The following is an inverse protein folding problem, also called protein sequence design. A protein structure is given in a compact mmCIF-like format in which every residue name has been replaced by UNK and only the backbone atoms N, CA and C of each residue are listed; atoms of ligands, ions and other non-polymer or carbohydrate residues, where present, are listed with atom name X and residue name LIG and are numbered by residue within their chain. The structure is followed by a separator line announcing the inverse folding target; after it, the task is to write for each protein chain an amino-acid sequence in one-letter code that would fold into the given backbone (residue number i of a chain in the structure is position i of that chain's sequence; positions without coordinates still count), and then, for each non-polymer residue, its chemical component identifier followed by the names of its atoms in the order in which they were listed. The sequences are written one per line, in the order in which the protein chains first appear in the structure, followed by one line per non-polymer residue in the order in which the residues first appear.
data_IF_471887778492
#
_entry.id   IF_471887778492
#
_cell.length_a   1.000
_cell.length_b   1.000
_cell.length_c   1.000
_cell.angle_alpha   90.00
_cell.angle_beta   90.00
_cell.angle_gamma   90.00
#
_symmetry.space_group_name_H-M   'P 1'
#
loop_
_entity.id
_entity.type
_entity.pdbx_description
1 polymer ?
#
# COMPACT_ATOMS: atom_id res chain seq x y z
N UNK A 1 10.41 9.11 -2.02
CA UNK A 1 9.17 9.31 -2.39
C UNK A 1 8.36 9.08 -3.42
N UNK A 2 7.46 8.32 -3.75
CA UNK A 2 7.06 8.15 -4.65
C UNK A 2 5.90 8.45 -5.25
N UNK A 3 5.17 9.22 -6.09
CA UNK A 3 4.19 9.73 -6.53
C UNK A 3 3.24 8.78 -7.18
N UNK A 4 2.11 8.40 -6.62
CA UNK A 4 0.84 8.13 -7.38
C UNK A 4 0.22 8.91 -8.33
N UNK A 5 -0.45 8.59 -9.65
CA UNK A 5 -1.10 8.87 -10.62
C UNK A 5 -2.43 9.15 -10.00
N UNK A 6 -3.27 10.47 -10.32
CA UNK A 6 -4.18 10.65 -10.23
C UNK A 6 -5.32 10.79 -11.71
N UNK A 7 -5.98 9.50 -11.78
CA UNK A 7 -6.43 9.61 -13.60
C UNK A 7 -7.71 10.12 -13.29
N UNK A 8 -8.05 10.70 -14.54
CA UNK A 8 -9.51 11.20 -14.99
C UNK A 8 -10.07 9.86 -16.18
N UNK A 9 -10.57 8.76 -15.46
CA UNK A 9 -11.09 7.58 -16.61
C UNK A 9 -12.50 8.20 -17.16
N UNK A 10 -12.57 8.67 -18.56
CA UNK A 10 -13.58 9.11 -19.93
C UNK A 10 -14.50 8.31 -19.85
N UNK A 11 -14.32 7.34 -18.71
CA UNK A 11 -16.33 6.43 -18.70
C UNK A 11 -17.09 7.16 -18.27
N UNK A 12 -18.67 7.09 -18.99
CA UNK A 12 -19.68 7.29 -18.36
C UNK A 12 -19.97 6.93 -17.37
N UNK A 13 -20.34 5.57 -16.50
CA UNK A 13 -20.44 5.40 -15.51
C UNK A 13 -19.36 5.39 -14.34
N UNK A 14 -20.02 6.43 -13.02
CA UNK A 14 -19.63 6.35 -12.47
C UNK A 14 -18.74 5.10 -11.39
N UNK A 15 -19.96 4.12 -10.86
CA UNK A 15 -19.41 3.57 -10.44
C UNK A 15 -17.50 2.15 -10.73
N UNK A 16 -17.98 1.99 -12.45
CA UNK A 16 -16.54 1.94 -13.17
C UNK A 16 -15.82 2.68 -13.26
N UNK A 17 -15.75 4.06 -13.03
CA UNK A 17 -14.94 4.98 -12.96
C UNK A 17 -13.75 4.55 -11.64
N UNK A 18 -14.42 4.74 -10.55
CA UNK A 18 -14.33 3.98 -9.29
C UNK A 18 -13.08 2.83 -9.19
N UNK A 19 -13.99 1.43 -10.05
CA UNK A 19 -13.16 0.31 -9.59
C UNK A 19 -12.14 1.21 -10.46
N UNK A 20 -11.97 1.41 -11.68
CA UNK A 20 -11.11 1.48 -12.61
C UNK A 20 -9.09 2.63 -11.87
N UNK A 21 -10.35 3.69 -10.46
CA UNK A 21 -9.17 4.33 -9.70
C UNK A 21 -8.47 2.79 -9.03
N UNK A 22 -9.73 2.21 -8.47
CA UNK A 22 -8.96 1.45 -7.13
C UNK A 22 -7.89 0.25 -7.78
N UNK A 23 -8.13 -0.16 -9.00
CA UNK A 23 -7.67 -1.23 -9.81
C UNK A 23 -6.13 -0.21 -10.51
N UNK A 24 -6.12 0.80 -10.61
CA UNK A 24 -4.96 1.54 -11.00
C UNK A 24 -3.84 2.05 -9.43
N UNK A 25 -4.51 2.23 -8.97
CA UNK A 25 -4.15 2.38 -6.98
C UNK A 25 -3.37 1.17 -6.93
N UNK A 26 -4.34 -0.31 -6.52
CA UNK A 26 -3.50 -1.62 -6.03
C UNK A 26 -2.51 -1.60 -7.42
N UNK A 27 -1.99 -1.22 -8.59
CA UNK A 27 -1.09 -1.62 -9.34
C UNK A 27 -0.36 -0.68 -9.44
N UNK A 28 0.05 0.69 -8.79
CA UNK A 28 1.05 1.03 -8.54
C UNK A 28 1.53 0.61 -7.33
N UNK A 29 0.89 0.51 -6.23
CA UNK A 29 1.22 -0.18 -5.49
C UNK A 29 2.10 -1.49 -4.99
N UNK A 30 1.69 -2.47 -6.05
CA UNK A 30 2.38 -3.90 -6.58
C UNK A 30 3.53 -3.32 -6.70
N UNK A 31 3.41 -2.00 -8.22
CA UNK A 31 4.86 -2.03 -8.76
C UNK A 31 5.91 -1.55 -7.71
N UNK A 32 5.77 -0.20 -7.11
CA UNK A 32 6.05 0.37 -6.37
C UNK A 32 6.91 -0.29 -4.91
N UNK A 33 5.94 -1.63 -4.76
CA UNK A 33 6.37 -2.61 -3.78
C UNK A 33 7.10 -3.34 -3.82
N UNK A 34 7.22 -3.93 -5.27
CA UNK A 34 8.02 -4.89 -5.63
C UNK A 34 9.29 -5.64 -5.13
N UNK A 35 10.24 -4.14 -5.30
CA UNK A 35 11.60 -4.37 -4.47
C UNK A 35 11.51 -4.78 -3.25
N UNK A 36 10.49 -3.89 -2.51
CA UNK A 36 11.00 -4.06 -1.04
C UNK A 36 10.37 -5.75 -1.19
N UNK A 37 9.39 -6.27 -1.32
CA UNK A 37 8.71 -7.58 -1.45
C UNK A 37 9.98 -8.73 -1.61
N UNK A 38 10.58 -8.30 -2.49
CA UNK A 38 11.70 -8.91 -3.42
C UNK A 38 12.95 -9.18 -1.82
N UNK A 39 13.21 -8.01 -1.06
CA UNK A 39 14.18 -7.43 -0.41
C UNK A 39 13.56 -8.42 1.07
N UNK A 40 11.95 -8.63 1.30
CA UNK A 40 11.52 -8.92 2.41
C UNK A 40 11.78 -10.57 2.60
N UNK A 41 11.86 -11.48 1.21
CA UNK A 41 11.72 -12.36 0.91
C UNK A 41 13.10 -13.72 0.88
N UNK A 42 14.17 -12.55 0.18
CA UNK A 42 15.31 -13.17 -0.43
C UNK A 42 16.71 -12.43 0.82
N UNK A 43 16.13 -11.36 1.21
CA UNK A 43 17.46 -10.54 2.39
C UNK A 43 18.09 -9.68 1.04
N UNK A 44 18.48 -8.41 1.73
CA UNK A 44 19.33 -7.65 0.47
C UNK A 44 20.78 -7.18 1.23
N UNK A 45 21.92 -7.18 0.88
CA UNK A 45 22.60 -6.16 1.16
C UNK A 45 23.02 -5.38 1.50
N UNK A 46 23.04 -4.17 2.60
CA UNK A 46 22.55 -3.13 2.97
C UNK A 46 23.77 -1.89 3.61
N UNK A 47 24.63 -0.45 3.15
CA UNK A 47 25.07 -0.57 3.74
C UNK A 47 24.92 0.14 5.45
N UNK A 48 25.21 0.05 6.16
CA UNK A 48 25.14 0.58 7.61
C UNK A 48 25.67 2.06 7.62
N UNK A 49 25.78 2.86 8.25
CA UNK A 49 26.22 3.92 8.46
C UNK A 49 28.02 4.15 8.95
N UNK A 50 28.07 2.83 9.08
CA UNK A 50 29.54 2.92 9.14
C UNK A 50 30.05 2.12 8.24
N UNK A 51 29.71 2.03 6.92
CA UNK A 51 30.63 1.50 5.70
C UNK A 51 30.50 0.22 5.60
N UNK A 52 29.69 -0.50 6.88
CA UNK A 52 29.85 -2.19 6.84
C UNK A 52 28.79 -2.48 6.36
N UNK A 53 28.64 -3.52 5.05
CA UNK A 53 27.24 -4.10 4.67
C UNK A 53 26.96 -5.62 5.45
N UNK A 54 25.59 -5.44 5.80
CA UNK A 54 24.66 -6.40 6.65
C UNK A 54 23.49 -6.58 5.43
N UNK A 55 23.40 -8.26 5.87
CA UNK A 55 22.46 -8.71 4.88
C UNK A 55 20.86 -8.39 6.19
N UNK A 56 20.22 -7.99 5.35
CA UNK A 56 18.84 -7.33 5.95
C UNK A 56 17.50 -7.99 5.13
N UNK A 57 16.48 -8.48 5.90
CA UNK A 57 15.28 -8.40 5.57
C UNK A 57 14.30 -7.83 6.15
N UNK A 58 13.92 -6.45 5.05
CA UNK A 58 13.33 -5.55 5.25
C UNK A 58 11.76 -6.08 5.42
N UNK A 59 10.89 -5.30 6.70
CA UNK A 59 9.77 -5.97 6.63
C UNK A 59 9.03 -4.75 6.20
N UNK A 60 7.38 -5.45 5.55
CA UNK A 60 6.86 -4.79 4.58
C UNK A 60 6.17 -4.03 5.39
N UNK A 61 6.98 -2.81 6.00
CA UNK A 61 6.07 -1.44 6.50
C UNK A 61 6.90 -0.57 6.02
N UNK A 62 6.46 -0.41 4.73
CA UNK A 62 6.62 0.69 4.07
C UNK A 62 5.43 2.14 3.21
N UNK A 63 4.32 1.42 3.46
CA UNK A 63 3.32 2.49 3.33
C UNK A 63 2.52 3.04 4.84
N UNK A 64 2.81 4.42 4.95
CA UNK A 64 2.27 5.07 5.96
C UNK A 64 0.83 5.42 5.38
N UNK A 65 0.02 5.54 5.30
CA UNK A 65 -1.35 5.72 4.62
C UNK A 65 -2.04 6.64 5.45
N UNK A 66 -2.92 7.78 4.72
CA UNK A 66 -4.38 7.82 5.56
C UNK A 66 -5.16 6.69 5.59
N UNK A 67 -6.65 7.16 6.44
CA UNK A 67 -6.94 6.24 6.59
C UNK A 67 -7.70 5.56 5.51
N UNK A 68 -8.51 6.64 4.34
CA UNK A 68 -9.14 5.95 3.01
C UNK A 68 -7.91 5.28 2.05
N UNK A 69 -6.85 5.37 2.42
CA UNK A 69 -5.73 4.47 1.37
C UNK A 69 -5.19 3.53 2.46
N UNK A 70 -5.88 3.25 3.38
CA UNK A 70 -5.19 2.26 4.08
C UNK A 70 -6.24 1.01 4.17
N UNK A 71 -7.71 1.77 3.73
CA UNK A 71 -8.59 0.94 3.87
C UNK A 71 -8.67 0.69 2.13
N UNK A 72 -8.64 0.83 1.49
CA UNK A 72 -8.25 0.50 0.28
C UNK A 72 -6.66 -0.44 -0.25
N UNK A 73 -5.68 0.00 0.29
CA UNK A 73 -5.21 -1.12 0.58
C UNK A 73 -5.55 -2.59 1.29
N UNK A 74 -6.05 -2.21 2.15
CA UNK A 74 -6.60 -3.79 3.08
C UNK A 74 -8.00 -4.13 2.18
N UNK A 75 -8.66 -3.66 1.39
CA UNK A 75 -9.61 -3.84 0.70
C UNK A 75 -10.92 -3.94 1.57
N UNK A 76 -11.03 -2.83 2.80
CA UNK A 76 -12.16 -3.43 3.34
C UNK A 76 -12.82 -1.95 3.38
N UNK A 77 -13.96 -2.18 4.01
CA UNK A 77 -15.27 -0.91 3.90
C UNK A 77 -14.96 0.01 4.66
N UNK A 78 -15.09 1.65 4.37
CA UNK A 78 -14.97 2.27 5.42
C UNK A 78 -15.53 2.26 6.93
N UNK A 79 -16.39 1.08 7.16
CA UNK A 79 -17.25 0.96 8.50
C UNK A 79 -16.37 -0.34 9.65
N UNK A 80 -15.14 -0.44 9.06
CA UNK A 80 -14.12 -1.42 9.56
C UNK A 80 -12.59 -0.75 9.87
N UNK A 81 -12.26 -1.31 10.80
CA UNK A 81 -10.67 -0.82 10.98
C UNK A 81 -9.67 -1.55 9.38
N UNK A 82 -9.08 -1.40 8.88
CA UNK A 82 -7.88 -1.47 8.13
C UNK A 82 -6.69 -2.26 8.66
N UNK A 83 -6.76 -2.32 9.90
CA UNK A 83 -5.59 -3.09 10.84
C UNK A 83 -6.30 -4.47 11.67
N UNK A 84 -7.54 -3.96 12.50
CA UNK A 84 -8.41 -4.47 13.71
C UNK A 84 -9.21 -5.34 12.74
N UNK A 85 -9.90 -6.04 13.51
CA UNK A 85 -11.45 -6.76 13.10
C UNK A 85 -12.84 -5.79 13.55
N UNK A 86 -12.14 -4.59 14.36
CA UNK A 86 -13.06 -3.88 14.64
C UNK A 86 -13.87 -3.26 13.95
N UNK A 87 -15.11 -3.26 14.16
CA UNK A 87 -16.45 -2.69 13.24
C UNK A 87 -16.72 -1.53 13.70
N UNK A 88 -17.54 -1.02 13.00
CA UNK A 88 -17.94 0.80 13.35
C UNK A 88 -18.47 0.85 14.75
N UNK A 89 -19.37 0.07 14.87
CA UNK A 89 -20.12 -0.36 16.51
C UNK A 89 -19.30 -0.30 17.88
N UNK A 90 -17.80 -0.98 17.46
CA UNK A 90 -16.56 -1.49 18.48
C UNK A 90 -15.90 0.20 18.27
N UNK A 91 -15.73 0.93 17.60
CA UNK A 91 -15.02 2.51 17.60
C UNK A 91 -15.81 2.89 18.58
N UNK A 92 -14.79 3.58 19.49
CA UNK A 92 -15.47 3.97 21.03
C UNK A 92 -16.24 5.97 20.79
#
# INVERSE_FOLDING_TARGET
ITLIPVPKFVHSNARVRGILVDQLFHQCISIVTKPLKAAAKMGIMMNGPVGNSRYCFMPLISYVADTPEELLVACVCSNVSPVTTATRDQFG
#
